data_IF_363057639374
#
_entry.id   IF_363057639374
#
_cell.length_a   1.000
_cell.length_b   1.000
_cell.length_c   1.000
_cell.angle_alpha   90.00
_cell.angle_beta   90.00
_cell.angle_gamma   90.00
#
_symmetry.space_group_name_H-M   'P 1'
#
loop_
_entity.id
_entity.type
_entity.pdbx_description
1 polymer ?
#
# COMPACT_ATOMS: atom_id res chain seq x y z
N UNK A 1 -16.36 -17.02 0.33
CA UNK A 1 -17.33 -16.33 0.25
C UNK A 1 -17.69 -15.10 0.52
N UNK A 2 -18.31 -14.49 0.04
CA UNK A 2 -18.83 -13.07 0.38
C UNK A 2 -20.13 -12.97 1.23
N UNK A 3 -20.67 -12.36 2.60
CA UNK A 3 -21.54 -11.86 3.21
C UNK A 3 -22.01 -10.25 3.32
N UNK A 4 -23.24 -10.05 3.02
CA UNK A 4 -23.36 -8.60 3.09
C UNK A 4 -24.26 -8.50 4.01
N UNK A 5 -24.84 -7.88 5.23
CA UNK A 5 -25.49 -7.91 5.83
C UNK A 5 -26.52 -9.25 6.60
N UNK A 6 -25.74 -9.80 6.86
CA UNK A 6 -25.78 -11.36 6.81
C UNK A 6 -26.52 -12.45 5.79
N UNK A 7 -26.54 -11.80 4.64
CA UNK A 7 -26.51 -12.52 3.35
C UNK A 7 -25.84 -13.19 2.77
N UNK A 8 -25.32 -14.18 2.04
CA UNK A 8 -25.03 -14.48 1.17
C UNK A 8 -24.95 -13.83 0.01
N UNK A 9 -23.77 -13.31 -0.98
CA UNK A 9 -23.50 -13.02 -2.31
C UNK A 9 -22.49 -14.15 -3.18
N UNK A 10 -23.36 -13.65 -4.59
CA UNK A 10 -22.74 -15.03 -5.03
C UNK A 10 -22.05 -14.08 -7.24
N UNK A 11 -21.14 -14.66 -7.74
CA UNK A 11 -20.99 -13.81 -9.24
C UNK A 11 -21.64 -12.95 -9.44
N UNK A 12 -22.85 -13.82 -9.74
CA UNK A 12 -24.05 -12.47 -10.16
C UNK A 12 -24.69 -11.84 -9.92
N UNK A 13 -24.56 -11.46 -8.57
CA UNK A 13 -24.68 -10.31 -7.48
C UNK A 13 -24.37 -8.90 -7.80
N UNK A 14 -23.10 -8.83 -8.65
CA UNK A 14 -21.98 -7.91 -8.93
C UNK A 14 -21.88 -7.86 -10.68
N UNK A 15 -22.25 -8.83 -11.15
CA UNK A 15 -22.41 -8.79 -12.83
C UNK A 15 -22.88 -6.98 -12.93
N UNK A 16 -23.23 -6.28 -12.71
CA UNK A 16 -24.25 -5.24 -13.49
C UNK A 16 -23.85 -3.99 -12.30
N UNK A 17 -22.46 -4.82 -11.50
CA UNK A 17 -22.42 -3.57 -10.43
C UNK A 17 -21.10 -2.95 -10.97
N UNK A 18 -20.13 -4.34 -11.20
CA UNK A 18 -18.72 -3.68 -12.08
C UNK A 18 -18.61 -4.42 -13.31
N UNK A 19 -17.79 -3.72 -14.31
CA UNK A 19 -17.35 -4.27 -15.52
C UNK A 19 -16.51 -5.67 -15.24
N UNK A 20 -16.63 -6.62 -15.99
CA UNK A 20 -16.30 -8.32 -15.89
C UNK A 20 -14.54 -8.15 -16.09
N UNK A 21 -14.30 -7.06 -16.40
CA UNK A 21 -12.50 -6.94 -16.68
C UNK A 21 -11.54 -6.01 -15.61
N UNK A 22 -12.37 -5.50 -14.63
CA UNK A 22 -12.16 -4.92 -13.51
C UNK A 22 -11.70 -5.43 -12.60
N UNK A 23 -10.64 -4.71 -12.17
CA UNK A 23 -9.91 -4.95 -10.73
C UNK A 23 -10.43 -5.54 -9.64
N UNK A 24 -12.00 -4.43 -9.21
CA UNK A 24 -12.89 -4.89 -8.43
C UNK A 24 -13.85 -6.05 -8.85
N UNK A 25 -14.00 -6.96 -10.05
CA UNK A 25 -14.52 -8.25 -10.40
C UNK A 25 -13.72 -9.21 -9.87
N UNK A 26 -12.21 -9.00 -10.31
CA UNK A 26 -10.83 -10.00 -10.03
C UNK A 26 -11.14 -10.25 -8.60
N UNK A 27 -11.04 -9.15 -7.43
CA UNK A 27 -11.39 -9.45 -6.26
C UNK A 27 -12.51 -9.93 -5.91
N UNK A 28 -13.29 -9.63 -6.30
CA UNK A 28 -14.92 -10.13 -6.45
C UNK A 28 -14.66 -12.14 -5.85
N UNK A 29 -14.21 -12.29 -7.50
CA UNK A 29 -14.22 -13.94 -7.66
C UNK A 29 -13.29 -14.52 -6.89
N UNK A 30 -12.15 -13.56 -6.69
CA UNK A 30 -11.31 -14.19 -5.50
C UNK A 30 -12.11 -14.58 -4.03
N UNK A 31 -12.99 -13.83 -3.76
CA UNK A 31 -13.80 -13.06 -2.30
C UNK A 31 -15.19 -13.94 -2.36
N UNK A 32 -15.53 -14.84 -3.44
CA UNK A 32 -16.56 -15.27 -3.75
C UNK A 32 -16.12 -17.08 -3.43
N UNK A 33 -15.40 -17.16 -4.33
CA UNK A 33 -15.15 -18.38 -4.50
C UNK A 33 -13.80 -19.12 -3.45
N UNK A 34 -13.31 -18.19 -2.11
CA UNK A 34 -12.73 -18.60 -0.99
C UNK A 34 -13.74 -19.02 -0.04
N UNK A 35 -12.56 -19.96 0.68
CA UNK A 35 -13.70 -20.98 1.35
C UNK A 35 -14.08 -20.29 2.93
N UNK A 36 -13.43 -19.25 3.22
CA UNK A 36 -13.05 -18.36 3.98
C UNK A 36 -14.76 -16.99 3.95
N UNK A 37 -15.44 -16.77 4.82
CA UNK A 37 -16.17 -15.77 4.78
C UNK A 37 -15.74 -14.10 5.01
N UNK A 38 -16.36 -13.48 3.98
CA UNK A 38 -15.66 -12.19 4.24
C UNK A 38 -17.32 -11.29 4.51
N UNK A 39 -17.63 -10.38 5.36
CA UNK A 39 -18.74 -9.77 6.07
C UNK A 39 -18.35 -8.53 5.79
N UNK A 40 -19.15 -7.93 4.95
CA UNK A 40 -19.65 -6.48 5.25
C UNK A 40 -21.15 -6.07 5.77
N UNK A 41 -20.99 -4.77 6.16
CA UNK A 41 -22.21 -4.21 7.06
C UNK A 41 -23.46 -3.71 5.93
N UNK A 42 -22.87 -3.40 5.38
CA UNK A 42 -23.24 -2.49 3.47
C UNK A 42 -22.80 -3.11 2.29
N UNK A 43 -23.28 -2.71 1.35
CA UNK A 43 -22.45 -3.00 -0.22
C UNK A 43 -21.95 -1.72 -0.55
N UNK A 44 -22.64 -0.34 0.28
CA UNK A 44 -21.31 0.47 0.10
C UNK A 44 -19.85 0.21 1.28
N UNK A 45 -19.69 -0.67 1.86
CA UNK A 45 -18.77 -0.88 2.71
C UNK A 45 -17.86 -1.89 2.01
N UNK A 46 -18.55 -2.54 0.85
CA UNK A 46 -17.96 -3.32 -0.18
C UNK A 46 -17.31 -3.09 -1.04
N UNK A 47 -18.04 -1.92 -1.86
CA UNK A 47 -18.21 -1.19 -2.81
C UNK A 47 -16.42 0.26 -2.29
N UNK A 48 -16.72 0.65 -1.02
CA UNK A 48 -15.29 1.48 -0.29
C UNK A 48 -14.11 0.29 -0.64
N UNK A 49 -14.31 -0.68 -0.17
CA UNK A 49 -13.18 -1.69 0.01
C UNK A 49 -12.24 -1.81 -1.22
N UNK A 50 -12.94 -1.81 -2.52
CA UNK A 50 -13.11 -2.45 -4.07
C UNK A 50 -12.32 -0.93 -4.71
N UNK A 51 -13.05 0.08 -4.14
CA UNK A 51 -12.66 1.65 -4.73
C UNK A 51 -11.32 1.36 -4.19
N UNK A 52 -10.69 1.28 -2.98
CA UNK A 52 -9.74 1.72 -2.22
C UNK A 52 -8.69 0.73 -2.53
N UNK A 53 -8.71 -0.14 -2.83
CA UNK A 53 -7.58 -1.83 -3.60
C UNK A 53 -7.32 -0.95 -4.92
N UNK A 54 -8.31 -0.22 -5.62
CA UNK A 54 -8.12 0.05 -7.46
C UNK A 54 -7.26 1.02 -6.94
N UNK A 55 -7.36 2.06 -5.81
CA UNK A 55 -6.92 3.24 -6.02
C UNK A 55 -5.51 3.00 -5.56
N UNK A 56 -5.28 1.82 -4.36
CA UNK A 56 -3.86 1.57 -4.05
C UNK A 56 -3.26 1.49 -5.26
N UNK A 57 -3.48 0.46 -5.71
CA UNK A 57 -2.92 0.38 -7.36
C UNK A 57 -2.82 0.81 -8.21
N UNK A 58 -3.27 1.92 -8.49
CA UNK A 58 -3.36 3.00 -8.99
C UNK A 58 -2.09 4.18 -8.65
N UNK A 59 -2.27 4.22 -7.29
CA UNK A 59 -0.81 5.24 -6.46
C UNK A 59 0.36 4.52 -6.86
N UNK A 60 0.05 3.44 -6.72
CA UNK A 60 1.25 2.31 -7.01
C UNK A 60 2.04 2.77 -8.24
N UNK A 61 1.41 2.53 -9.50
CA UNK A 61 1.88 2.77 -10.57
C UNK A 61 2.07 4.44 -10.57
N UNK A 62 1.47 5.52 -9.93
CA UNK A 62 1.41 7.10 -10.05
C UNK A 62 3.03 7.37 -9.37
N UNK A 63 3.16 6.49 -8.02
CA UNK A 63 4.54 6.96 -7.73
C UNK A 63 5.65 6.45 -8.47
N UNK A 64 5.54 5.25 -9.25
CA UNK A 64 6.50 4.55 -9.75
C UNK A 64 7.14 5.58 -11.03
N UNK A 65 6.32 6.00 -11.34
CA UNK A 65 6.14 7.06 -12.86
C UNK A 65 6.19 8.33 -11.93
N UNK A 66 6.89 9.26 -10.76
CA UNK A 66 6.73 10.05 -10.37
C UNK A 66 8.31 10.53 -10.28
N UNK A 67 9.22 9.74 -10.44
CA UNK A 67 10.63 10.17 -10.22
C UNK A 67 11.03 9.96 -8.41
N UNK A 68 10.08 9.64 -7.96
CA UNK A 68 10.60 9.52 -6.78
C UNK A 68 11.98 8.73 -6.44
N UNK A 69 12.90 8.82 -6.01
CA UNK A 69 14.19 8.25 -5.50
C UNK A 69 14.11 6.95 -4.49
N UNK A 70 14.78 5.85 -4.60
CA UNK A 70 15.00 5.32 -3.15
C UNK A 70 16.23 6.20 -2.42
N UNK A 71 16.02 6.08 -1.16
CA UNK A 71 17.07 6.71 -0.24
C UNK A 71 16.98 5.71 1.16
N UNK A 72 18.23 5.37 1.82
CA UNK A 72 18.29 5.13 3.21
C UNK A 72 18.22 5.84 4.33
N UNK A 73 17.92 5.82 5.54
CA UNK A 73 17.32 7.00 6.15
C UNK A 73 18.33 8.58 6.06
N UNK A 74 19.58 7.87 6.23
CA UNK A 74 20.46 8.75 6.87
C UNK A 74 20.72 9.61 5.10
N UNK A 75 20.09 9.82 4.05
CA UNK A 75 20.23 10.01 2.41
C UNK A 75 18.68 10.59 1.84
N UNK A 76 18.01 10.18 3.04
CA UNK A 76 16.37 10.97 2.48
C UNK A 76 16.34 12.07 2.23
N UNK A 77 15.38 12.05 1.15
CA UNK A 77 15.05 13.65 0.82
C UNK A 77 13.65 14.11 0.44
N UNK A 78 13.16 15.75 1.01
CA UNK A 78 11.44 15.82 0.82
C UNK A 78 11.87 17.37 0.50
N UNK A 79 10.62 17.24 -0.01
CA UNK A 79 10.61 19.10 -0.58
C UNK A 79 10.26 20.27 0.76
N UNK A 80 11.05 20.90 1.29
CA UNK A 80 10.88 21.83 2.08
C UNK A 80 9.86 22.73 2.09
N UNK A 81 8.99 22.70 1.05
CA UNK A 81 7.89 23.40 0.63
C UNK A 81 6.54 22.87 1.74
N UNK A 82 6.91 21.73 1.66
CA UNK A 82 5.74 20.81 2.63
C UNK A 82 5.80 20.00 3.58
N UNK A 83 7.24 19.79 3.92
CA UNK A 83 8.03 18.50 4.72
C UNK A 83 9.14 19.06 5.74
N UNK A 84 9.22 19.18 6.76
CA UNK A 84 10.66 18.81 7.27
C UNK A 84 11.19 17.68 7.58
N UNK A 85 12.59 17.60 7.34
CA UNK A 85 12.73 16.30 7.70
C UNK A 85 13.92 16.08 8.79
N UNK A 86 13.17 14.87 9.29
CA UNK A 86 13.61 15.10 11.24
C UNK A 86 15.19 14.11 10.65
N UNK A 87 15.73 13.80 11.95
CA UNK A 87 16.92 13.71 12.22
C UNK A 87 17.08 12.01 11.55
N UNK A 88 16.29 11.20 12.00
CA UNK A 88 16.11 9.49 12.24
C UNK A 88 15.58 9.51 10.45
N UNK A 89 15.53 10.58 9.50
CA UNK A 89 15.46 10.70 8.16
C UNK A 89 13.70 10.74 7.68
N UNK A 90 12.74 10.91 8.74
CA UNK A 90 11.55 11.47 8.82
C UNK A 90 10.81 12.39 7.93
N UNK A 91 9.76 11.94 7.40
CA UNK A 91 9.12 13.43 6.52
C UNK A 91 8.24 14.10 7.44
N UNK A 92 8.17 14.91 8.56
CA UNK A 92 7.19 15.50 9.07
C UNK A 92 6.33 16.18 8.25
N UNK A 93 5.10 16.33 8.04
CA UNK A 93 4.77 17.41 7.36
C UNK A 93 4.41 18.69 8.07
N UNK A 94 4.38 19.92 7.66
CA UNK A 94 4.45 21.33 7.77
C UNK A 94 2.96 21.47 8.71
N UNK A 95 2.73 22.25 9.58
CA UNK A 95 1.91 22.69 10.13
C UNK A 95 0.79 23.55 9.46
N UNK A 96 1.34 24.47 8.20
CA UNK A 96 0.84 25.43 7.80
C UNK A 96 0.54 25.14 6.02
N UNK A 97 0.42 23.38 6.25
CA UNK A 97 -0.19 23.21 4.71
C UNK A 97 -1.20 22.09 5.02
N UNK A 98 -1.88 21.58 3.61
CA UNK A 98 -3.11 21.18 3.44
C UNK A 98 -2.72 19.18 3.29
N UNK A 99 -2.81 18.66 3.66
CA UNK A 99 -2.27 16.94 4.03
C UNK A 99 -2.25 16.55 2.28
N UNK A 100 -3.59 17.44 1.87
CA UNK A 100 -3.92 17.01 0.46
C UNK A 100 -2.66 17.29 -0.35
N UNK A 101 -2.51 18.42 -0.21
CA UNK A 101 -1.33 19.26 -1.49
C UNK A 101 0.10 18.36 -0.92
N UNK A 102 0.36 18.51 0.19
CA UNK A 102 1.87 17.73 0.60
C UNK A 102 2.10 16.31 0.06
N UNK A 103 0.73 15.53 0.15
CA UNK A 103 0.91 14.06 -0.26
C UNK A 103 0.87 14.08 -1.95
N UNK A 104 0.47 15.16 -2.32
CA UNK A 104 0.10 15.19 -4.03
C UNK A 104 1.33 15.81 -4.22
N UNK A 105 2.15 16.46 -3.89
CA UNK A 105 3.38 17.01 -4.28
C UNK A 105 4.36 16.29 -4.26
N UNK A 106 4.24 14.78 -3.64
CA UNK A 106 4.84 13.90 -3.74
C UNK A 106 5.04 12.90 -5.11
N UNK A 107 3.87 12.89 -5.73
CA UNK A 107 3.69 12.51 -7.18
C UNK A 107 3.73 13.53 -8.27
N UNK A 108 3.53 14.64 -7.80
CA UNK A 108 3.65 15.77 -9.21
C UNK A 108 5.22 16.13 -9.12
N UNK A 109 5.69 16.21 -7.93
CA UNK A 109 7.37 16.81 -8.10
C UNK A 109 8.33 15.73 -7.37
N UNK A 110 8.14 14.57 -7.57
CA UNK A 110 8.89 13.26 -7.46
C UNK A 110 10.33 13.12 -7.46
N UNK A 111 10.93 14.06 -8.29
CA UNK A 111 12.37 14.35 -8.07
C UNK A 111 13.03 14.97 -6.79
N UNK A 112 12.04 15.73 -5.91
CA UNK A 112 12.58 15.98 -5.06
C UNK A 112 12.35 15.47 -3.87
N UNK A 113 12.09 14.25 -4.26
CA UNK A 113 11.78 12.75 -2.73
C UNK A 113 12.47 12.36 -3.17
N UNK A 114 13.14 11.25 -2.13
CA UNK A 114 13.59 9.97 -1.86
C UNK A 114 14.02 9.53 -0.81
N UNK A 115 13.25 8.36 -0.32
CA UNK A 115 13.20 7.29 0.65
C UNK A 115 13.06 6.29 0.24
N UNK A 116 13.15 5.46 1.56
CA UNK A 116 12.98 3.53 1.56
C UNK A 116 11.65 3.24 1.37
N UNK A 117 11.59 1.75 1.05
CA UNK A 117 10.54 0.74 0.82
C UNK A 117 8.99 0.76 1.30
N UNK A 118 9.03 0.95 2.98
CA UNK A 118 8.44 0.89 3.68
C UNK A 118 7.68 2.24 4.13
N UNK A 119 8.35 3.65 3.77
CA UNK A 119 8.05 4.83 4.09
C UNK A 119 7.15 4.88 2.31
N UNK A 120 7.76 4.52 1.58
CA UNK A 120 6.79 4.44 0.24
C UNK A 120 5.90 3.67 0.24
N UNK A 121 5.62 2.96 0.89
CA UNK A 121 3.90 2.24 1.23
C UNK A 121 2.93 2.83 1.71
N UNK A 122 3.44 3.99 2.78
CA UNK A 122 2.50 4.76 3.46
C UNK A 122 1.88 5.83 2.14
N UNK A 123 2.84 6.01 1.61
CA UNK A 123 2.43 7.23 0.57
C UNK A 123 1.72 6.75 0.13
N UNK A 124 1.88 5.49 -0.72
CA UNK A 124 0.82 4.89 -1.73
C UNK A 124 -0.46 4.60 -0.74
N UNK A 125 -0.68 4.84 0.18
CA UNK A 125 -1.79 4.19 1.17
C UNK A 125 -2.46 6.11 1.55
N UNK A 126 -1.88 6.83 1.96
CA UNK A 126 -2.28 7.83 1.69
C UNK A 126 -2.63 8.71 0.29
N UNK A 127 -1.92 8.27 -0.40
CA UNK A 127 -2.33 9.03 -2.05
C UNK A 127 -3.86 8.13 -2.26
N UNK A 128 -4.22 6.90 -2.08
CA UNK A 128 -5.12 6.33 -2.24
C UNK A 128 -6.44 6.80 -1.56
N UNK A 129 -6.54 7.00 -0.79
CA UNK A 129 -7.47 7.36 0.41
C UNK A 129 -7.92 8.72 0.20
N UNK A 130 -6.69 9.70 -0.49
CA UNK A 130 -7.17 11.22 -0.72
C UNK A 130 -8.06 10.70 -2.40
N UNK A 131 -7.34 9.52 -2.85
CA UNK A 131 -8.27 9.73 -3.96
C UNK A 131 -9.85 8.88 -4.02
N UNK A 132 -10.21 8.30 -2.54
CA UNK A 132 -11.39 8.03 -2.06
C UNK A 132 -12.38 9.19 -1.58
N UNK A 133 -11.26 9.56 -0.75
CA UNK A 133 -12.39 10.56 0.56
C UNK A 133 -12.22 11.84 -0.18
N UNK A 134 -13.46 12.47 -0.34
CA UNK A 134 -13.47 14.07 -0.43
C UNK A 134 -12.31 14.96 0.27
N UNK A 135 -11.71 15.55 -0.57
CA UNK A 135 -10.24 16.29 -0.09
C UNK A 135 -10.48 16.64 1.20
N UNK A 136 -11.43 17.52 1.51
CA UNK A 136 -12.06 17.82 2.67
C UNK A 136 -11.88 17.38 4.18
N UNK A 137 -12.36 16.10 4.14
CA UNK A 137 -12.64 14.97 4.68
C UNK A 137 -11.45 14.34 4.97
N UNK A 138 -10.28 14.20 4.28
CA UNK A 138 -9.10 13.70 3.75
C UNK A 138 -8.12 14.68 5.09
N UNK A 139 -8.39 15.91 4.36
CA UNK A 139 -7.35 16.88 5.56
C UNK A 139 -8.15 16.97 6.96
N UNK A 140 -9.35 16.77 7.12
CA UNK A 140 -10.14 16.65 8.67
C UNK A 140 -9.33 15.45 9.33
N UNK A 141 -8.86 14.42 8.43
CA UNK A 141 -8.84 12.65 9.14
C UNK A 141 -7.45 12.65 9.19
N UNK A 142 -6.27 13.43 8.36
CA UNK A 142 -5.18 13.20 8.90
C UNK A 142 -4.20 14.83 8.64
N UNK A 143 -5.02 15.63 9.85
CA UNK A 143 -4.22 17.06 10.67
C UNK A 143 -2.65 16.69 10.29
N UNK A 144 -1.94 15.51 10.60
CA UNK A 144 -0.69 15.59 10.87
C UNK A 144 -0.34 14.18 9.95
N UNK A 145 0.57 14.36 9.50
CA UNK A 145 1.52 13.14 8.51
C UNK A 145 2.90 13.26 9.05
N UNK A 146 3.48 11.92 9.31
CA UNK A 146 4.67 11.44 9.70
C UNK A 146 5.13 10.68 9.11
N UNK A 147 5.82 10.27 8.07
CA UNK A 147 6.36 9.49 7.13
C UNK A 147 7.74 9.15 7.78
N UNK A 148 7.67 7.74 8.34
CA UNK A 148 8.56 6.99 9.00
C UNK A 148 8.69 5.30 9.24
N UNK A 149 8.64 4.89 7.96
CA UNK A 149 8.71 3.56 7.67
C UNK A 149 7.22 2.99 8.72
N UNK A 150 7.98 1.91 9.57
CA UNK A 150 6.56 1.69 10.17
C UNK A 150 6.53 2.35 11.67
N UNK A 151 7.32 2.48 11.87
CA UNK A 151 7.49 3.44 13.40
C UNK A 151 6.34 4.39 13.72
N UNK A 152 5.91 5.32 12.65
CA UNK A 152 5.14 6.42 12.72
C UNK A 152 4.49 6.33 11.78
N UNK A 153 3.11 5.92 12.29
CA UNK A 153 1.79 5.25 11.16
C UNK A 153 0.49 6.18 11.71
N UNK A 154 -0.14 6.72 11.25
CA UNK A 154 -1.39 6.78 12.00
C UNK A 154 -2.03 6.01 12.49
N UNK A 155 -2.92 5.87 13.81
CA UNK A 155 -3.84 5.01 14.12
C UNK A 155 -4.76 4.21 12.99
N UNK A 156 -5.43 4.86 12.33
CA UNK A 156 -6.26 4.46 10.95
C UNK A 156 -5.61 3.58 10.12
N UNK A 157 -3.95 3.58 10.39
CA UNK A 157 -3.42 2.96 9.19
C UNK A 157 -2.51 1.70 9.33
N UNK A 158 -1.77 2.02 11.23
CA UNK A 158 -1.57 1.05 11.92
C UNK A 158 -1.68 -0.63 11.40
N UNK A 159 -2.74 -1.15 11.06
CA UNK A 159 -3.02 -2.40 11.19
C UNK A 159 -2.01 -3.16 9.50
N UNK A 160 -2.05 -1.76 8.38
CA UNK A 160 -0.57 -1.94 7.09
C UNK A 160 0.32 -2.13 7.74
N UNK A 161 1.29 -1.45 8.33
CA UNK A 161 2.47 -2.31 9.20
C UNK A 161 2.57 -3.65 9.52
N UNK A 162 1.44 -4.40 9.98
CA UNK A 162 1.52 -5.29 10.27
C UNK A 162 0.93 -6.89 9.45
N UNK A 163 2.66 -7.36 9.50
CA UNK A 163 2.12 -8.86 8.53
C UNK A 163 1.47 -9.98 8.81
N UNK A 164 0.55 -10.91 8.70
CA UNK A 164 -0.09 -12.17 9.13
C UNK A 164 -0.55 -12.88 7.91
N UNK A 165 -0.46 -13.84 8.22
CA UNK A 165 -1.19 -15.15 7.19
C UNK A 165 -2.76 -14.74 6.55
N UNK A 166 -3.15 -14.77 5.49
CA UNK A 166 -4.36 -14.76 5.48
C UNK A 166 -5.09 -15.81 4.51
N UNK A 167 -6.45 -15.93 4.42
CA UNK A 167 -6.75 -16.92 3.75
C UNK A 167 -6.66 -17.19 2.54
N UNK A 168 -6.98 -15.48 2.23
CA UNK A 168 -6.93 -15.05 0.62
C UNK A 168 -5.91 -13.83 0.56
N UNK A 169 -5.12 -13.83 -0.16
CA UNK A 169 -4.54 -12.94 -1.25
C UNK A 169 -4.69 -12.28 -2.30
N UNK A 170 -4.89 -10.84 -2.23
CA UNK A 170 -6.23 -10.17 -3.15
C UNK A 170 -5.13 -8.86 -3.47
N UNK A 171 -5.34 -8.43 -4.75
CA UNK A 171 -4.67 -7.25 -5.20
C UNK A 171 -4.48 -6.28 -4.47
N UNK A 172 -3.60 -5.19 -4.68
CA UNK A 172 -3.80 -4.13 -3.94
C UNK A 172 -3.06 -4.63 -2.30
N UNK A 173 -3.01 -6.09 -1.98
CA UNK A 173 -2.49 -6.33 -0.71
C UNK A 173 -0.56 -5.92 -0.50
N UNK A 174 -0.37 -5.55 0.87
CA UNK A 174 1.58 -5.44 0.86
C UNK A 174 1.58 -6.68 0.80
N UNK A 175 2.21 -7.35 0.12
CA UNK A 175 3.43 -8.69 0.52
C UNK A 175 4.55 -8.34 0.60
N UNK A 176 5.27 -9.27 1.42
CA UNK A 176 7.01 -8.72 1.51
C UNK A 176 7.59 -9.93 0.72
N UNK A 177 8.96 -9.98 -0.10
CA UNK A 177 9.80 -10.48 -0.37
C UNK A 177 11.13 -10.86 0.52
N UNK A 178 11.03 -11.99 1.28
CA UNK A 178 12.40 -12.02 2.41
C UNK A 178 13.77 -12.46 1.51
N UNK A 179 14.54 -11.62 1.87
CA UNK A 179 15.89 -12.37 1.30
C UNK A 179 16.56 -12.83 2.82
N UNK A 180 16.89 -14.31 3.43
CA UNK A 180 17.50 -14.55 4.37
C UNK A 180 18.70 -14.79 4.38
N UNK A 181 19.47 -14.70 3.72
CA UNK A 181 21.29 -14.81 3.26
C UNK A 181 21.52 -13.45 2.51
N UNK A 182 21.05 -12.53 2.97
CA UNK A 182 21.28 -11.07 2.17
C UNK A 182 22.83 -10.91 2.83
N UNK A 183 23.93 -10.00 2.20
CA UNK A 183 25.03 -9.63 2.74
C UNK A 183 24.61 -8.57 3.68
N UNK A 184 25.28 -8.89 5.06
CA UNK A 184 25.53 -8.02 6.04
C UNK A 184 26.35 -6.31 5.73
N UNK A 185 26.71 -5.99 4.76
CA UNK A 185 27.20 -5.02 4.26
C UNK A 185 26.16 -4.03 2.99
N UNK A 186 25.24 -4.87 3.33
CA UNK A 186 24.21 -4.56 2.00
C UNK A 186 22.56 -4.50 3.07
N UNK A 187 22.43 -3.83 4.26
CA UNK A 187 21.46 -4.91 5.09
C UNK A 187 19.78 -4.09 4.20
N UNK A 188 20.04 -3.11 3.13
CA UNK A 188 19.01 -2.32 2.58
C UNK A 188 18.19 -3.52 1.60
N UNK A 189 18.67 -4.48 0.84
CA UNK A 189 17.99 -5.33 0.54
C UNK A 189 18.06 -7.20 1.25
N UNK A 190 17.94 -6.90 2.47
CA UNK A 190 16.94 -7.66 3.70
C UNK A 190 15.86 -8.56 3.01
N UNK A 191 14.99 -7.73 1.90
CA UNK A 191 13.48 -8.29 1.21
C UNK A 191 13.14 -6.79 0.78
N UNK A 192 12.10 -6.89 0.60
CA UNK A 192 11.64 -5.88 -0.08
C UNK A 192 9.96 -5.76 -0.05
N UNK A 193 9.45 -4.62 0.65
CA UNK A 193 7.81 -4.56 0.71
C UNK A 193 7.53 -4.27 -0.71
N UNK A 194 6.41 -4.32 -0.85
CA UNK A 194 5.82 -4.42 -2.65
C UNK A 194 4.02 -4.36 -2.34
N UNK A 195 3.48 -3.69 -3.34
CA UNK A 195 2.41 -3.73 -3.20
C UNK A 195 1.64 -4.65 -4.56
N UNK A 196 1.14 -5.90 -4.67
CA UNK A 196 0.45 -6.71 -5.42
C UNK A 196 -0.44 -6.21 -6.33
N UNK A 197 -0.05 -5.62 -7.68
CA UNK A 197 -0.97 -5.15 -8.50
C UNK A 197 -2.00 -5.90 -9.58
N UNK A 198 -2.42 -7.34 -8.97
CA UNK A 198 -3.61 -8.29 -9.40
C UNK A 198 -3.23 -8.74 -10.84
N UNK A 199 -1.67 -8.21 -11.30
CA UNK A 199 -1.81 -9.41 -12.58
C UNK A 199 -0.51 -9.91 -13.21
N UNK A 200 0.09 -10.89 -11.46
CA UNK A 200 1.42 -11.22 -11.29
C UNK A 200 2.97 -9.73 -11.41
N UNK A 201 2.15 -8.98 -11.29
CA UNK A 201 3.36 -7.72 -11.25
C UNK A 201 3.06 -7.33 -9.59
N UNK A 202 4.00 -7.02 -9.05
CA UNK A 202 4.20 -5.93 -7.79
C UNK A 202 4.83 -4.80 -7.93
N UNK A 203 4.79 -3.48 -7.12
CA UNK A 203 5.64 -2.57 -7.19
C UNK A 203 6.38 -2.66 -6.10
N UNK A 204 7.46 -2.76 -5.84
CA UNK A 204 8.63 -2.47 -4.82
C UNK A 204 9.28 -1.88 -5.13
N UNK A 205 9.67 -0.11 -4.07
CA UNK A 205 9.70 0.79 -4.38
C UNK A 205 11.27 0.79 -4.05
N UNK A 206 12.28 1.38 -5.31
CA UNK A 206 13.61 1.44 -5.96
C UNK A 206 13.98 -0.38 -6.88
N UNK A 207 13.10 -1.21 -6.51
CA UNK A 207 13.43 -2.31 -8.01
C UNK A 207 11.99 -2.00 -8.57
N UNK A 208 11.17 -1.29 -8.78
CA UNK A 208 10.09 -0.74 -9.72
C UNK A 208 9.24 -1.83 -9.77
N UNK A 209 8.44 -2.17 -11.03
CA UNK A 209 7.35 -2.81 -11.26
C UNK A 209 7.72 -3.50 -11.62
N UNK A 210 8.23 -5.50 -11.03
CA UNK A 210 8.45 -6.63 -11.63
C UNK A 210 7.17 -7.73 -11.29
N UNK A 211 7.84 -8.81 -11.81
CA UNK A 211 7.06 -9.88 -11.64
C UNK A 211 8.02 -10.62 -10.19
N UNK A 212 7.08 -11.79 -9.70
CA UNK A 212 8.08 -11.85 -8.68
C UNK A 212 9.62 -12.70 -8.56
N UNK A 213 9.77 -13.26 -10.27
CA UNK A 213 10.79 -14.03 -10.41
C UNK A 213 12.21 -12.94 -10.29
N UNK A 214 11.41 -11.59 -11.36
CA UNK A 214 12.56 -10.13 -11.28
C UNK A 214 12.87 -9.69 -9.69
N UNK A 215 11.78 -9.71 -9.11
CA UNK A 215 12.29 -9.31 -8.13
C UNK A 215 13.09 -10.31 -6.39
N UNK A 216 12.97 -11.68 -6.54
CA UNK A 216 13.72 -12.92 -6.13
C UNK A 216 15.23 -12.46 -6.68
N UNK A 217 15.29 -12.52 -7.90
CA UNK A 217 16.88 -12.45 -8.91
C UNK A 217 17.33 -11.16 -8.42
N UNK A 218 16.59 -9.91 -8.10
CA UNK A 218 16.99 -8.66 -7.75
C UNK A 218 17.89 -8.87 -6.45
N UNK A 219 17.09 -9.77 -4.96
CA UNK A 219 17.49 -9.37 -3.88
C UNK A 219 18.54 -10.69 -3.70
N UNK A 220 18.44 -11.73 -4.49
CA UNK A 220 19.54 -13.27 -4.65
C UNK A 220 20.71 -12.37 -5.27
N UNK A 221 21.04 -11.24 -5.75
CA UNK A 221 22.00 -10.92 -6.61
C UNK A 221 22.83 -10.12 -5.35
N UNK A 222 22.19 -9.89 -4.11
CA UNK A 222 22.80 -9.11 -2.76
C UNK A 222 22.66 -10.05 -1.58
N UNK A 223 23.26 -11.21 -1.74
CA UNK A 223 23.54 -12.14 -0.77
C UNK A 223 25.19 -12.30 -0.33
N UNK A 224 25.03 -13.12 0.41
CA UNK A 224 26.67 -13.06 1.34
C UNK A 224 27.14 -14.26 0.43
N UNK A 225 28.48 -14.55 0.00
CA UNK A 225 29.18 -15.43 -0.42
C UNK A 225 29.09 -16.82 -0.37
N UNK A 226 28.69 -17.94 -0.66
CA UNK A 226 28.45 -19.27 -0.24
C UNK A 226 26.74 -19.31 0.06
N UNK A 227 25.79 -18.24 0.02
CA UNK A 227 24.50 -18.26 0.05
C UNK A 227 23.90 -19.64 -0.46
N UNK A 228 22.76 -20.33 0.66
CA UNK A 228 22.05 -21.49 0.41
C UNK A 228 20.74 -21.35 0.27
N UNK A 229 20.15 -20.25 0.74
CA UNK A 229 18.99 -19.93 1.03
C UNK A 229 17.86 -18.64 0.19
N UNK A 230 17.68 -19.02 -0.73
CA UNK A 230 16.82 -18.35 -2.00
C UNK A 230 15.67 -17.15 -1.18
N UNK A 231 15.90 -16.05 -1.74
CA UNK A 231 14.98 -15.01 -1.47
C UNK A 231 13.36 -15.69 -1.86
N UNK A 232 12.39 -15.49 -1.03
CA UNK A 232 11.03 -16.16 -1.51
C UNK A 232 9.80 -14.86 -0.99
N UNK A 233 8.55 -15.07 -1.40
CA UNK A 233 7.77 -14.06 -0.76
C UNK A 233 7.23 -15.04 -0.09
N UNK A 234 6.72 -14.26 1.30
CA UNK A 234 6.41 -14.87 2.44
C UNK A 234 4.89 -14.89 2.15
N UNK A 235 4.17 -15.94 2.73
CA UNK A 235 3.23 -16.69 3.30
C UNK A 235 2.43 -15.41 4.05
N UNK A 236 2.44 -14.48 3.87
CA UNK A 236 1.53 -13.07 4.50
C UNK A 236 1.24 -11.65 3.70
N UNK A 237 0.32 -11.36 4.58
CA UNK A 237 0.06 -9.61 3.89
C UNK A 237 -0.26 -8.78 5.08
N UNK A 238 -0.21 -7.30 4.70
CA UNK A 238 -0.27 -6.21 5.10
C UNK A 238 -1.94 -5.82 4.78
N UNK A 239 -2.44 -5.25 5.64
CA UNK A 239 -4.09 -4.44 4.83
C UNK A 239 -4.02 -3.49 5.83
N UNK A 240 -4.68 -2.57 5.15
CA UNK A 240 -5.24 -1.40 6.07
C UNK A 240 -6.74 -2.21 6.94
N UNK A 241 -7.26 -1.43 8.20
CA UNK A 241 -8.60 -1.45 8.29
C UNK A 241 -9.95 -0.97 7.07
N UNK A 242 -10.15 -1.69 6.28
CA UNK A 242 -10.96 -1.28 5.12
C UNK A 242 -12.09 -0.81 5.55
N UNK A 243 -13.00 -1.59 6.99
CA UNK A 243 -14.07 -1.30 7.62
C UNK A 243 -14.32 0.38 8.30
N UNK A 244 -12.76 -0.25 9.26
CA UNK A 244 -13.17 1.05 9.95
C UNK A 244 -12.86 2.85 9.26
N UNK A 245 -12.08 2.51 7.79
CA UNK A 245 -11.60 3.97 6.78
C UNK A 245 -13.25 3.73 6.08
N UNK A 246 -13.56 2.95 5.76
CA UNK A 246 -15.19 2.85 5.29
C UNK A 246 -16.29 3.87 6.31
N UNK A 247 -16.13 3.61 7.36
CA UNK A 247 -16.74 3.73 8.46
C UNK A 247 -16.69 5.39 8.68
N UNK A 248 -15.58 5.82 8.42
CA UNK A 248 -15.15 7.47 8.38
C UNK A 248 -15.26 7.93 7.28
N UNK A 249 -15.73 7.28 6.21
CA UNK A 249 -15.75 8.32 4.88
C UNK A 249 -17.43 8.06 5.07
N UNK A 250 -18.47 7.10 5.49
CA UNK A 250 -19.99 6.78 5.41
C UNK A 250 -20.24 7.60 6.09
N UNK A 251 -20.22 7.99 7.57
CA UNK A 251 -20.18 9.07 8.28
C UNK A 251 -20.01 10.60 8.22
N UNK A 252 -19.36 10.23 6.68
CA UNK A 252 -19.23 12.06 6.50
C UNK A 252 -20.09 12.63 5.83
N UNK A 253 -20.64 13.92 6.30
CA UNK A 253 -21.92 14.97 5.61
C UNK A 253 -21.27 15.97 5.40
N UNK A 254 -20.93 16.38 4.00
CA UNK A 254 -20.06 17.74 3.88
C UNK A 254 -20.81 19.12 4.93
#
# INVERSE_FOLDING_TARGET
MIVIAGKEMYQADFDSLFDANSMEMKIISILVSSSHRYYYDSLDQLKFELRLRREIIAASYELYKSGMGFAVFRKTKCNPAYWDRAQDGGFVMRNDVKASDAILDIFKNGSKYSTECATAMMIVYYKALLNVYPEDLFNKTFTKIELMNWHRIDRLLREVGSMAKRNDYLPADRRYFINPDVDPLTPHWQGENVIDLGNGLYYGHGIGIQNAEGIIKALNRNRIEGADESARLLDSAGRPDFKKLADVYLRYSP
#
